data_IF_915894456808
#
_entry.id   IF_915894456808
#
_cell.length_a   1.000
_cell.length_b   1.000
_cell.length_c   1.000
_cell.angle_alpha   90.00
_cell.angle_beta   90.00
_cell.angle_gamma   90.00
#
_symmetry.space_group_name_H-M   'P 1'
#
loop_
_entity.id
_entity.type
_entity.pdbx_description
1 polymer ?
#
# COMPACT_ATOMS: atom_id res chain seq x y z
N UNK A 1 38.58 13.20 61.89
CA UNK A 1 37.53 12.49 62.31
C UNK A 1 36.47 12.43 61.00
N UNK A 2 36.83 11.68 59.96
CA UNK A 2 36.23 11.55 58.65
C UNK A 2 34.70 11.15 59.02
N UNK A 3 33.59 12.08 58.55
CA UNK A 3 32.22 11.78 58.89
C UNK A 3 31.88 10.97 57.46
N UNK A 4 31.26 10.08 57.33
CA UNK A 4 31.20 8.81 56.43
C UNK A 4 30.34 8.86 55.42
N UNK A 5 30.85 9.80 54.03
CA UNK A 5 30.13 10.01 52.59
C UNK A 5 29.25 8.87 52.15
N UNK A 6 29.26 7.83 53.05
CA UNK A 6 29.04 6.52 52.23
C UNK A 6 27.48 6.12 51.74
N UNK A 7 26.77 7.21 52.78
CA UNK A 7 25.00 6.89 52.78
C UNK A 7 24.59 7.57 51.37
N UNK A 8 25.04 9.08 50.40
CA UNK A 8 24.77 9.66 49.72
C UNK A 8 24.87 9.14 48.26
N UNK A 9 26.18 8.41 48.29
CA UNK A 9 26.86 7.72 47.06
C UNK A 9 25.84 6.24 47.02
N UNK A 10 25.29 5.56 47.98
CA UNK A 10 24.68 4.45 47.59
C UNK A 10 23.21 4.87 47.27
N UNK A 11 23.28 5.88 47.83
CA UNK A 11 21.50 6.24 47.08
C UNK A 11 21.47 6.96 45.77
N UNK A 12 23.06 7.50 45.25
CA UNK A 12 23.02 7.83 43.56
C UNK A 12 23.11 6.46 43.17
N UNK A 13 24.06 5.55 43.36
CA UNK A 13 24.10 3.88 42.85
C UNK A 13 22.77 3.30 42.61
N UNK A 14 21.87 3.29 43.61
CA UNK A 14 20.89 2.99 43.70
C UNK A 14 19.60 3.30 42.67
N UNK A 15 19.78 4.72 42.18
CA UNK A 15 19.18 5.75 41.67
C UNK A 15 19.77 5.56 40.10
N UNK A 16 20.83 5.44 39.94
CA UNK A 16 20.97 4.80 38.48
C UNK A 16 20.71 3.56 38.38
N UNK A 17 20.60 2.58 39.21
CA UNK A 17 20.24 1.13 38.54
C UNK A 17 18.29 0.96 38.23
N UNK A 18 18.39 1.77 39.03
CA UNK A 18 16.75 1.55 38.73
C UNK A 18 16.67 2.72 37.09
N UNK A 19 17.37 4.00 37.21
CA UNK A 19 16.77 4.29 35.62
C UNK A 19 17.19 3.59 34.48
N UNK A 20 18.24 2.60 34.94
CA UNK A 20 18.58 1.51 33.77
C UNK A 20 17.90 0.29 34.11
N UNK A 21 16.89 -0.04 34.73
CA UNK A 21 16.18 -1.01 34.95
C UNK A 21 14.98 -0.65 34.31
N UNK A 22 14.43 0.92 34.14
CA UNK A 22 13.08 1.38 33.69
C UNK A 22 13.22 1.86 31.74
N UNK A 23 14.41 1.97 31.78
CA UNK A 23 14.65 2.41 30.38
C UNK A 23 15.06 1.22 29.78
N UNK A 24 14.98 0.01 29.93
CA UNK A 24 14.99 -1.58 29.40
C UNK A 24 13.35 -1.87 29.57
N UNK A 25 12.59 -1.65 30.53
CA UNK A 25 11.22 -1.84 30.55
C UNK A 25 10.72 -1.39 29.39
N UNK A 26 11.06 0.05 29.18
CA UNK A 26 10.43 1.11 27.86
C UNK A 26 10.81 0.30 26.70
N UNK A 27 12.19 -0.10 26.66
CA UNK A 27 12.69 -1.02 25.00
C UNK A 27 12.07 -2.28 25.32
N UNK A 28 11.28 -2.58 26.30
CA UNK A 28 10.93 -3.94 26.21
C UNK A 28 9.42 -3.78 24.93
N UNK A 29 8.59 -3.02 26.32
CA UNK A 29 7.44 -2.84 25.70
C UNK A 29 6.86 -2.21 24.40
N UNK A 30 8.05 -1.42 23.62
CA UNK A 30 8.31 -1.09 22.47
C UNK A 30 8.49 -1.99 21.23
N UNK A 31 9.43 -2.63 21.70
CA UNK A 31 9.40 -4.18 21.24
C UNK A 31 8.35 -5.17 20.68
N UNK A 32 7.72 -5.11 22.36
CA UNK A 32 6.63 -6.11 22.07
C UNK A 32 5.26 -5.05 21.20
N UNK A 33 5.26 -4.40 21.34
CA UNK A 33 4.19 -3.30 20.94
C UNK A 33 4.57 -3.56 18.55
N UNK A 34 5.91 -2.92 18.65
CA UNK A 34 5.98 -3.61 17.14
C UNK A 34 5.82 -5.28 16.72
N UNK A 35 6.59 -6.05 17.69
CA UNK A 35 5.96 -7.34 17.09
C UNK A 35 4.79 -7.78 16.85
N UNK A 36 3.41 -7.17 18.02
CA UNK A 36 2.18 -7.34 17.78
C UNK A 36 1.62 -6.63 16.35
N UNK A 37 2.26 -5.45 15.85
CA UNK A 37 1.88 -4.80 14.88
C UNK A 37 2.29 -5.62 13.70
N UNK A 38 3.70 -6.51 13.77
CA UNK A 38 4.12 -7.23 12.37
C UNK A 38 3.31 -8.34 12.67
N UNK A 39 2.31 -8.96 13.70
CA UNK A 39 1.44 -9.61 13.68
C UNK A 39 0.09 -9.66 13.02
N UNK A 40 -0.08 -8.61 13.24
CA UNK A 40 -1.70 -8.02 12.73
C UNK A 40 -1.18 -7.55 11.38
N UNK A 41 -0.24 -7.36 10.56
CA UNK A 41 0.06 -7.27 9.10
C UNK A 41 0.50 -8.39 8.60
N UNK A 42 1.06 -9.49 9.23
CA UNK A 42 0.81 -10.80 8.64
C UNK A 42 -0.20 -11.37 8.13
N UNK A 43 -1.14 -11.05 9.53
CA UNK A 43 -2.89 -11.63 9.27
C UNK A 43 -3.44 -10.97 8.47
N UNK A 44 -2.92 -9.30 8.20
CA UNK A 44 -3.76 -8.81 6.73
C UNK A 44 -3.53 -8.98 5.77
N UNK A 45 -2.13 -9.94 5.70
CA UNK A 45 -1.34 -10.14 4.13
C UNK A 45 -1.64 -11.52 3.82
N UNK A 46 -2.08 -12.57 4.91
CA UNK A 46 -2.56 -13.58 4.68
C UNK A 46 -4.12 -13.79 4.05
N UNK A 47 -5.09 -12.97 5.13
CA UNK A 47 -6.50 -12.72 4.22
C UNK A 47 -6.37 -12.18 2.85
N UNK A 48 -5.60 -11.11 2.59
CA UNK A 48 -5.65 -10.45 1.24
C UNK A 48 -4.81 -11.85 0.36
N UNK A 49 -4.41 -12.62 0.18
CA UNK A 49 -3.86 -13.39 -0.38
C UNK A 49 -5.06 -14.85 -0.88
N UNK A 50 -5.77 -15.11 0.38
CA UNK A 50 -6.84 -15.78 0.22
C UNK A 50 -8.00 -15.54 -0.24
N UNK A 51 -8.04 -13.81 -0.74
CA UNK A 51 -8.68 -13.62 -1.46
C UNK A 51 -8.44 -13.46 -2.74
N UNK A 52 -7.32 -13.10 -2.95
CA UNK A 52 -6.37 -13.23 -3.97
C UNK A 52 -6.38 -14.67 -5.20
N UNK A 53 -6.23 -15.56 -4.16
CA UNK A 53 -6.17 -17.30 -4.46
C UNK A 53 -8.11 -17.67 -4.96
N UNK A 54 -8.96 -16.87 -4.06
CA UNK A 54 -10.81 -17.38 -3.87
C UNK A 54 -10.79 -16.83 -5.75
N UNK A 55 -10.50 -15.54 -6.24
CA UNK A 55 -10.44 -14.93 -7.35
C UNK A 55 -9.90 -15.26 -8.61
N UNK A 56 -8.59 -16.22 -7.92
CA UNK A 56 -8.11 -16.70 -9.17
C UNK A 56 -8.88 -18.30 -9.24
N UNK A 57 -9.26 -18.74 -8.16
CA UNK A 57 -10.51 -20.01 -8.05
C UNK A 57 -11.64 -19.78 -8.98
N UNK A 58 -11.86 -18.64 -9.43
CA UNK A 58 -13.48 -18.26 -9.90
C UNK A 58 -14.52 -18.42 -8.80
N UNK A 59 -14.26 -18.50 -7.54
CA UNK A 59 -15.24 -19.30 -6.69
C UNK A 59 -15.96 -17.64 -6.16
N UNK A 60 -15.68 -16.25 -5.94
CA UNK A 60 -16.20 -15.50 -5.78
C UNK A 60 -16.98 -14.88 -6.96
N UNK A 61 -18.34 -14.77 -6.50
CA UNK A 61 -19.81 -13.87 -7.36
C UNK A 61 -19.43 -12.59 -7.60
N UNK A 62 -18.08 -12.15 -8.59
CA UNK A 62 -17.87 -10.94 -8.93
C UNK A 62 -17.67 -10.85 -10.71
N UNK A 63 -18.58 -11.93 -11.36
CA UNK A 63 -18.95 -12.21 -12.50
C UNK A 63 -19.06 -10.88 -13.39
N UNK A 64 -19.14 -10.06 -12.58
CA UNK A 64 -20.11 -8.47 -13.76
C UNK A 64 -18.94 -7.21 -13.75
N UNK A 65 -18.37 -6.87 -13.00
CA UNK A 65 -17.87 -5.59 -13.35
C UNK A 65 -16.57 -5.67 -14.46
N UNK A 66 -17.36 -5.79 -15.77
CA UNK A 66 -16.21 -5.24 -16.96
C UNK A 66 -15.40 -3.99 -17.15
N UNK A 67 -14.46 -4.20 -16.35
CA UNK A 67 -13.43 -3.30 -16.58
C UNK A 67 -11.88 -3.41 -17.37
N UNK A 68 -12.32 -2.60 -18.71
CA UNK A 68 -11.15 -2.67 -19.63
C UNK A 68 -10.06 -1.52 -19.46
N UNK A 69 -8.76 -2.29 -19.71
CA UNK A 69 -7.74 -1.24 -19.43
C UNK A 69 -6.94 -1.96 -21.04
N UNK A 70 -6.84 -0.87 -21.75
CA UNK A 70 -5.79 -0.64 -22.94
C UNK A 70 -4.43 0.47 -22.50
N UNK A 71 -3.34 -0.17 -22.76
CA UNK A 71 -2.08 0.28 -22.95
C UNK A 71 -1.64 0.85 -24.21
N UNK A 72 -1.39 2.16 -24.07
CA UNK A 72 -0.29 2.10 -25.66
C UNK A 72 0.33 3.21 -25.43
N UNK A 73 2.19 2.79 -25.72
CA UNK A 73 3.23 2.76 -25.56
C UNK A 73 3.96 3.76 -26.10
N UNK A 74 4.28 4.65 -25.93
CA UNK A 74 5.12 5.58 -26.58
C UNK A 74 6.84 6.39 -26.16
N UNK A 75 7.37 5.26 -25.07
CA UNK A 75 8.59 5.26 -25.25
C UNK A 75 8.73 5.65 -23.57
N UNK A 76 8.94 6.88 -23.08
CA UNK A 76 9.25 6.73 -22.09
C UNK A 76 7.59 7.99 -21.39
N UNK A 77 6.92 7.23 -22.64
CA UNK A 77 4.83 7.88 -22.18
C UNK A 77 4.05 7.15 -22.34
N UNK A 78 2.68 6.97 -21.79
CA UNK A 78 1.66 6.21 -22.19
C UNK A 78 0.49 6.49 -22.44
N UNK A 79 -0.19 6.10 -23.22
CA UNK A 79 -1.77 6.66 -22.91
C UNK A 79 -2.65 5.32 -22.69
N UNK A 80 -2.90 5.67 -21.13
CA UNK A 80 -4.17 4.55 -20.75
C UNK A 80 -5.33 4.84 -20.94
N UNK A 81 -6.18 3.75 -21.04
CA UNK A 81 -7.73 4.39 -21.73
C UNK A 81 -8.22 2.62 -20.31
N UNK A 82 -9.19 3.46 -19.73
CA UNK A 82 -9.65 2.61 -18.52
C UNK A 82 -11.37 2.74 -19.09
N UNK A 83 -11.87 1.53 -19.01
CA UNK A 83 -13.34 1.51 -19.69
C UNK A 83 -14.12 0.55 -18.41
N UNK A 84 -14.98 0.90 -17.69
CA UNK A 84 -15.72 0.41 -16.92
C UNK A 84 -17.56 0.89 -16.51
N UNK A 85 -17.93 0.23 -15.56
CA UNK A 85 -19.22 0.83 -15.01
C UNK A 85 -19.25 1.96 -14.25
N UNK A 86 -20.02 3.23 -14.68
CA UNK A 86 -19.76 3.94 -13.28
C UNK A 86 -19.91 3.36 -11.71
N UNK A 87 -19.17 3.76 -11.08
CA UNK A 87 -19.00 3.98 -9.60
C UNK A 87 -18.62 4.92 -8.73
N UNK A 88 -19.07 4.46 -7.56
CA UNK A 88 -18.17 5.79 -6.30
C UNK A 88 -16.83 5.68 -6.34
N UNK A 89 -16.04 6.71 -6.23
CA UNK A 89 -14.99 6.79 -6.24
C UNK A 89 -13.98 6.12 -6.86
N UNK A 90 -14.93 6.01 -7.97
CA UNK A 90 -13.34 4.95 -9.02
C UNK A 90 -12.86 6.20 -9.97
N UNK A 91 -12.43 7.27 -10.36
CA UNK A 91 -11.40 8.03 -10.55
C UNK A 91 -10.06 7.98 -9.47
N UNK A 92 -10.89 8.24 -8.26
CA UNK A 92 -9.72 8.35 -6.94
C UNK A 92 -8.82 7.05 -6.91
N UNK A 93 -9.47 5.58 -7.18
CA UNK A 93 -8.74 4.52 -6.96
C UNK A 93 -8.34 4.35 -8.62
N UNK A 94 -8.63 4.34 -9.72
CA UNK A 94 -7.66 4.84 -10.72
C UNK A 94 -6.70 5.47 -10.72
N UNK A 95 -6.77 6.74 -10.21
CA UNK A 95 -5.29 7.70 -9.63
C UNK A 95 -4.41 6.69 -8.84
N UNK A 96 -4.98 6.25 -7.48
CA UNK A 96 -3.77 5.58 -6.60
C UNK A 96 -3.06 4.32 -7.22
N UNK A 97 -4.08 3.97 -8.43
CA UNK A 97 -3.44 2.40 -8.99
C UNK A 97 -2.35 2.96 -10.20
N UNK A 98 -2.79 3.91 -10.81
CA UNK A 98 -1.52 4.66 -11.52
C UNK A 98 -0.30 4.95 -10.32
N UNK A 99 -0.51 5.75 -9.56
CA UNK A 99 0.80 6.18 -8.93
C UNK A 99 1.51 5.29 -8.32
N UNK A 100 0.95 4.06 -7.87
CA UNK A 100 1.45 2.91 -7.34
C UNK A 100 2.39 1.62 -8.37
N UNK A 101 1.80 1.93 -9.78
CA UNK A 101 2.53 1.55 -10.83
C UNK A 101 3.79 2.54 -11.36
N UNK A 102 4.34 3.88 -10.65
CA UNK A 102 4.83 4.67 -10.76
C UNK A 102 4.81 5.10 -12.08
N UNK A 103 3.26 5.61 -12.45
CA UNK A 103 2.81 6.17 -13.89
C UNK A 103 2.33 7.72 -13.15
N UNK A 104 3.14 8.91 -13.61
CA UNK A 104 3.14 10.30 -13.58
C UNK A 104 1.85 10.35 -14.49
N UNK A 105 0.86 10.97 -13.83
CA UNK A 105 -0.27 11.81 -14.73
C UNK A 105 -0.56 12.78 -15.48
N UNK A 106 0.30 13.24 -16.43
CA UNK A 106 0.49 14.84 -17.13
C UNK A 106 -0.80 15.36 -17.45
N UNK A 107 -1.90 14.39 -18.42
CA UNK A 107 -3.25 15.04 -18.75
C UNK A 107 -4.27 13.37 -18.57
N UNK A 108 -5.57 13.97 -18.19
CA UNK A 108 -6.64 13.41 -18.27
C UNK A 108 -7.95 13.92 -19.56
N UNK A 109 -8.90 12.83 -20.07
CA UNK A 109 -9.81 13.15 -20.53
C UNK A 109 -11.08 12.07 -19.82
N UNK A 110 -12.11 12.44 -19.04
CA UNK A 110 -12.84 11.43 -18.77
C UNK A 110 -14.34 11.60 -19.78
N UNK A 111 -14.70 10.67 -20.04
CA UNK A 111 -15.60 10.37 -20.75
C UNK A 111 -16.80 9.52 -20.00
N UNK A 112 -18.12 10.42 -19.74
CA UNK A 112 -19.27 9.53 -19.08
C UNK A 112 -20.37 9.05 -20.30
N UNK A 113 -20.87 8.05 -20.54
CA UNK A 113 -22.25 7.79 -21.07
C UNK A 113 -22.73 6.93 -19.58
N UNK A 114 -23.97 6.64 -19.96
CA UNK A 114 -25.22 6.64 -19.33
C UNK A 114 -25.26 5.54 -18.82
N UNK A 115 -23.93 4.73 -19.17
CA UNK A 115 -24.05 3.05 -17.69
C UNK A 115 -22.26 2.73 -18.03
N UNK A 116 -21.62 3.50 -18.57
CA UNK A 116 -20.13 3.78 -18.52
C UNK A 116 -19.27 5.04 -18.15
N UNK A 117 -18.26 4.64 -17.81
CA UNK A 117 -17.03 5.67 -17.82
C UNK A 117 -16.03 5.14 -18.35
N UNK A 118 -15.61 6.06 -19.53
CA UNK A 118 -14.25 5.83 -20.17
C UNK A 118 -13.22 6.84 -19.80
N UNK A 119 -12.30 6.66 -19.37
CA UNK A 119 -10.66 7.92 -18.78
C UNK A 119 -9.51 7.49 -19.75
N UNK A 120 -9.32 8.50 -20.41
CA UNK A 120 -7.67 8.50 -20.94
C UNK A 120 -6.74 8.58 -19.73
N UNK A 121 -5.64 8.37 -19.62
CA UNK A 121 -4.50 9.08 -18.97
C UNK A 121 -3.29 9.24 -19.94
N UNK A 122 -2.86 10.20 -20.08
CA UNK A 122 -1.70 10.62 -21.18
C UNK A 122 -0.62 10.42 -19.40
N UNK A 123 0.40 9.39 -19.58
CA UNK A 123 1.66 9.31 -18.40
C UNK A 123 2.19 9.33 -18.42
N UNK A 124 3.89 9.58 -17.52
CA UNK A 124 4.94 9.14 -17.73
C UNK A 124 5.67 8.04 -17.01
N UNK A 125 6.40 7.58 -17.37
CA UNK A 125 7.02 6.55 -15.82
C UNK A 125 8.23 7.26 -14.83
N UNK A 126 7.81 6.96 -14.02
CA UNK A 126 8.88 7.54 -13.08
C UNK A 126 9.96 6.55 -13.06
N UNK A 127 11.16 7.10 -13.45
CA UNK A 127 12.70 6.06 -13.77
C UNK A 127 12.26 4.92 -14.71
N UNK A 128 13.44 4.50 -15.25
CA UNK A 128 13.66 3.56 -15.75
C UNK A 128 12.75 2.04 -15.89
N UNK A 129 11.72 2.17 -15.29
CA UNK A 129 10.88 1.28 -15.27
C UNK A 129 10.57 0.70 -16.83
N UNK A 130 11.59 -0.29 -16.98
CA UNK A 130 11.07 -1.82 -17.85
C UNK A 130 10.38 -2.58 -17.61
N UNK A 131 9.38 -2.39 -17.58
CA UNK A 131 7.97 -2.60 -17.64
C UNK A 131 6.90 -3.14 -18.75
N UNK A 132 7.47 -4.13 -19.56
CA UNK A 132 5.97 -5.10 -21.01
C UNK A 132 4.79 -4.53 -20.28
N UNK A 133 4.52 -3.36 -21.25
CA UNK A 133 3.06 -2.52 -21.51
C UNK A 133 1.76 -3.68 -21.16
N UNK A 134 2.18 -5.19 -21.77
CA UNK A 134 1.30 -6.10 -21.34
C UNK A 134 1.34 -6.91 -20.08
N UNK A 135 2.25 -6.06 -19.26
CA UNK A 135 2.20 -6.28 -17.47
C UNK A 135 1.59 -5.14 -16.63
N UNK A 136 1.51 -4.34 -17.38
CA UNK A 136 1.08 -2.77 -16.83
C UNK A 136 -0.53 -3.45 -16.72
N UNK A 137 -0.69 -3.35 -18.28
CA UNK A 137 -2.20 -3.50 -18.57
C UNK A 137 -2.95 -4.84 -18.09
N UNK A 138 -2.42 -5.59 -17.49
CA UNK A 138 -2.65 -6.88 -17.21
C UNK A 138 -2.75 -6.60 -15.84
N UNK A 139 -1.98 -5.46 -14.88
CA UNK A 139 -2.07 -5.88 -13.56
C UNK A 139 -3.33 -4.83 -13.09
N UNK A 140 -3.17 -3.39 -13.95
CA UNK A 140 -3.77 -2.29 -13.69
C UNK A 140 -5.60 -3.09 -14.11
N UNK A 141 -5.77 -4.19 -15.03
CA UNK A 141 -7.12 -4.21 -14.80
C UNK A 141 -7.35 -5.28 -13.80
N UNK A 142 -6.38 -6.17 -13.63
CA UNK A 142 -6.49 -6.94 -12.32
C UNK A 142 -6.88 -5.98 -10.97
N UNK A 143 -6.16 -5.57 -10.39
CA UNK A 143 -5.82 -4.18 -9.51
C UNK A 143 -7.03 -3.49 -9.27
N UNK A 144 -7.74 -3.15 -10.68
CA UNK A 144 -9.23 -2.45 -10.36
C UNK A 144 -10.74 -3.57 -10.52
N UNK A 145 -10.01 -4.51 -11.16
CA UNK A 145 -11.29 -5.20 -10.62
C UNK A 145 -11.31 -6.27 -9.18
N UNK A 146 -10.06 -5.84 -8.56
CA UNK A 146 -9.98 -6.69 -6.96
C UNK A 146 -10.35 -5.14 -6.70
N UNK A 147 -11.02 -4.18 -6.33
CA UNK A 147 -11.44 -3.21 -5.45
C UNK A 147 -12.95 -2.93 -5.79
N UNK A 148 -13.40 -3.93 -5.99
CA UNK A 148 -14.95 -3.94 -6.11
C UNK A 148 -15.60 -4.98 -5.01
#
# INVERSE_FOLDING_TARGET
>A
MYKTSDGKFAKIIFCFLIFIQLDRCGLFEETINYIRKLEENIHRLKRKRENLLAIQSGKTANENTEIKVAVEFYGREAIISITGQRGPRQMWKILEELESHGLDVETSQLFTGEFFVLVFFHVNFRDYISQDPAQIQTSLECRLKLTY
#
